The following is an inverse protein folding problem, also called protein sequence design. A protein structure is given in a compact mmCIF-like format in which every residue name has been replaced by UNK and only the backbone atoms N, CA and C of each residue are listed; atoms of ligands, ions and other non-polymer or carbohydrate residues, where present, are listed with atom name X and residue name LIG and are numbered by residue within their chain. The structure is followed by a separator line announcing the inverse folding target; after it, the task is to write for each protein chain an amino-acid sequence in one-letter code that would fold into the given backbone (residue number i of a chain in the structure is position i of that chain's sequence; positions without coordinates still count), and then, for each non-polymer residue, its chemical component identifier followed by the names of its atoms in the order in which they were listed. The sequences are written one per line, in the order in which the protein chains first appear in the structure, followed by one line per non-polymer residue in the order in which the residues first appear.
data_IF_862465742390
#
_entry.id   IF_862465742390
#
_cell.length_a   1.000
_cell.length_b   1.000
_cell.length_c   1.000
_cell.angle_alpha   90.00
_cell.angle_beta   90.00
_cell.angle_gamma   90.00
#
_symmetry.space_group_name_H-M   'P 1'
#
loop_
_entity.id
_entity.type
_entity.pdbx_description
1 polymer ?
#
# COMPACT_ATOMS: atom_id res chain seq x y z
N UNK A 1 -50.25 -6.87 -30.10
CA UNK A 1 -48.56 -7.39 -30.60
C UNK A 1 -47.01 -7.65 -29.64
N UNK A 2 -46.59 -7.86 -29.00
CA UNK A 2 -45.57 -7.51 -28.20
C UNK A 2 -44.33 -7.91 -28.93
N UNK A 3 -43.30 -7.06 -27.89
CA UNK A 3 -41.76 -6.88 -28.42
C UNK A 3 -41.11 -7.87 -28.80
N UNK A 4 -40.13 -8.13 -29.41
CA UNK A 4 -38.95 -8.43 -28.81
C UNK A 4 -37.81 -7.73 -29.85
N UNK A 5 -37.13 -7.23 -28.81
CA UNK A 5 -35.70 -6.72 -29.23
C UNK A 5 -34.67 -7.36 -28.63
N UNK A 6 -33.67 -8.32 -29.45
CA UNK A 6 -32.82 -9.19 -29.20
C UNK A 6 -31.91 -8.30 -28.32
N UNK A 7 -31.66 -8.82 -27.09
CA UNK A 7 -30.50 -8.26 -26.46
C UNK A 7 -29.00 -9.29 -26.56
N UNK A 8 -28.52 -8.89 -26.87
CA UNK A 8 -27.20 -9.24 -27.32
C UNK A 8 -26.70 -10.02 -25.80
N UNK A 9 -26.38 -11.10 -25.72
CA UNK A 9 -25.01 -11.90 -24.71
C UNK A 9 -24.34 -11.42 -24.30
N UNK A 10 -23.53 -9.56 -24.18
CA UNK A 10 -21.85 -9.75 -24.12
C UNK A 10 -21.67 -10.62 -23.31
N UNK A 11 -20.74 -11.64 -23.76
CA UNK A 11 -20.13 -13.00 -22.80
C UNK A 11 -19.10 -12.04 -22.04
N UNK A 12 -18.57 -11.87 -20.95
CA UNK A 12 -17.74 -11.31 -20.23
C UNK A 12 -16.47 -13.00 -19.97
N UNK A 13 -15.93 -12.34 -21.15
CA UNK A 13 -14.92 -13.74 -20.66
C UNK A 13 -13.99 -13.24 -19.40
N UNK A 14 -14.20 -14.20 -18.24
CA UNK A 14 -13.29 -14.07 -17.42
C UNK A 14 -12.12 -14.53 -17.62
N UNK A 15 -11.19 -13.44 -18.18
CA UNK A 15 -9.46 -13.90 -18.25
C UNK A 15 -9.08 -14.92 -16.79
N UNK A 16 -8.91 -15.50 -17.13
CA UNK A 16 -8.25 -16.72 -15.66
C UNK A 16 -6.87 -15.62 -15.84
N UNK A 17 -6.63 -14.73 -15.01
CA UNK A 17 -5.78 -14.35 -14.61
C UNK A 17 -4.43 -15.29 -13.36
N UNK A 18 -3.83 -15.45 -14.52
CA UNK A 18 -2.59 -16.63 -13.35
C UNK A 18 -2.19 -15.98 -11.94
N UNK A 19 -2.55 -16.57 -11.26
CA UNK A 19 -2.73 -16.05 -9.73
C UNK A 19 -1.27 -16.25 -9.09
N UNK A 20 -0.59 -15.07 -8.73
CA UNK A 20 0.87 -15.08 -8.24
C UNK A 20 0.64 -15.57 -6.69
N UNK A 21 1.76 -15.90 -6.08
CA UNK A 21 2.12 -15.51 -5.23
C UNK A 21 2.36 -14.51 -4.42
N UNK A 22 1.42 -13.81 -3.56
CA UNK A 22 1.36 -12.54 -3.67
C UNK A 22 0.78 -11.41 -3.64
N UNK A 23 -0.36 -12.20 -4.86
CA UNK A 23 -1.56 -11.18 -5.09
C UNK A 23 -2.49 -11.28 -4.43
N UNK A 24 -3.22 -10.47 -4.20
CA UNK A 24 -3.90 -9.88 -2.78
C UNK A 24 -5.98 -9.46 -3.82
N UNK A 25 -6.73 -10.94 -3.67
CA UNK A 25 -7.66 -10.27 -4.25
C UNK A 25 -8.32 -9.09 -3.51
N UNK A 26 -8.44 -8.15 -5.03
CA UNK A 26 -9.45 -6.80 -5.19
C UNK A 26 -7.92 -5.75 -5.04
N UNK A 27 -6.72 -5.99 -5.07
CA UNK A 27 -5.49 -5.09 -5.07
C UNK A 27 -4.82 -5.67 -6.35
N UNK A 28 -5.04 -4.26 -7.18
CA UNK A 28 -4.52 -4.05 -8.61
C UNK A 28 -2.86 -3.59 -8.23
N UNK A 29 -2.05 -4.71 -8.91
CA UNK A 29 -0.56 -4.70 -8.80
C UNK A 29 0.02 -3.23 -9.84
N UNK A 30 -0.91 -2.95 -10.30
CA UNK A 30 -0.97 -1.61 -10.71
C UNK A 30 -0.46 -0.24 -10.02
N UNK A 31 -0.81 -0.50 -8.75
CA UNK A 31 0.09 0.22 -7.53
C UNK A 31 1.26 0.43 -7.04
N UNK A 32 2.05 -0.31 -7.67
CA UNK A 32 3.87 -0.82 -7.91
C UNK A 32 4.29 -0.12 -8.67
N UNK A 33 3.66 0.75 -9.65
CA UNK A 33 4.34 1.12 -11.04
C UNK A 33 4.02 2.43 -11.41
N UNK A 34 5.25 3.17 -11.36
CA UNK A 34 5.30 4.82 -11.59
C UNK A 34 4.42 4.82 -13.21
N UNK A 35 3.82 5.13 -13.47
CA UNK A 35 3.07 5.16 -14.84
C UNK A 35 2.61 6.80 -15.15
N UNK A 36 3.11 6.93 -16.49
CA UNK A 36 3.15 8.52 -16.67
C UNK A 36 1.92 8.30 -17.70
N UNK A 37 0.65 8.21 -16.85
CA UNK A 37 -0.96 7.87 -16.86
C UNK A 37 -1.34 9.09 -16.76
N UNK A 38 -2.19 10.00 -17.47
CA UNK A 38 -3.20 10.89 -17.10
C UNK A 38 -4.52 10.75 -15.66
N UNK A 39 -4.71 9.31 -15.69
CA UNK A 39 -5.68 8.76 -14.00
C UNK A 39 -4.58 8.55 -13.05
N UNK A 40 -3.91 8.45 -13.19
CA UNK A 40 -2.42 8.08 -11.73
C UNK A 40 -2.06 9.29 -11.52
N UNK A 41 -1.29 10.48 -12.48
CA UNK A 41 -1.25 11.53 -12.07
C UNK A 41 -1.82 12.74 -11.41
N UNK A 42 -3.44 12.34 -12.29
CA UNK A 42 -4.49 13.21 -11.58
C UNK A 42 -5.00 12.52 -10.20
N UNK A 43 -4.91 11.28 -9.87
CA UNK A 43 -4.90 10.45 -8.66
C UNK A 43 -3.65 10.85 -7.41
N UNK A 44 -2.46 11.09 -7.92
CA UNK A 44 -1.98 11.33 -6.90
C UNK A 44 -1.83 12.89 -7.14
N UNK A 45 -2.27 13.81 -7.62
CA UNK A 45 -2.46 15.38 -7.00
C UNK A 45 -3.56 15.31 -6.69
N UNK A 46 -4.83 14.65 -6.95
CA UNK A 46 -6.03 14.35 -5.87
C UNK A 46 -5.56 14.24 -4.19
N UNK A 47 -4.60 13.16 -4.27
CA UNK A 47 -4.07 12.72 -2.98
C UNK A 47 -3.41 13.53 -2.51
N UNK A 48 -2.42 14.08 -3.03
CA UNK A 48 -1.72 15.31 -2.52
C UNK A 48 -2.41 16.72 -1.65
N UNK A 49 -3.29 16.97 -2.30
CA UNK A 49 -4.34 17.86 -2.01
C UNK A 49 -5.30 17.67 -1.05
N UNK A 50 -5.91 16.91 -1.08
CA UNK A 50 -6.28 16.14 0.31
C UNK A 50 -5.67 16.19 1.80
N UNK A 51 -4.22 15.62 1.52
CA UNK A 51 -3.39 15.39 2.74
C UNK A 51 -2.93 16.99 3.33
N UNK A 52 -2.83 17.88 1.86
CA UNK A 52 -2.83 19.55 2.71
C UNK A 52 -4.11 19.87 3.18
N UNK A 53 -5.12 19.45 2.79
CA UNK A 53 -6.60 20.02 3.52
C UNK A 53 -6.49 19.42 4.91
N UNK A 54 -6.04 18.08 4.50
CA UNK A 54 -6.19 17.54 6.15
C UNK A 54 -5.12 18.19 7.20
N UNK A 55 -4.34 18.21 6.55
CA UNK A 55 -3.22 19.11 7.54
C UNK A 55 -3.29 20.19 7.78
N UNK A 56 -4.22 21.15 7.36
CA UNK A 56 -4.37 22.35 7.22
C UNK A 56 -5.76 22.75 8.37
N UNK A 57 -7.35 21.68 7.85
CA UNK A 57 -7.88 21.43 9.25
C UNK A 57 -7.37 21.17 10.58
N UNK A 58 -6.38 19.98 10.39
CA UNK A 58 -5.96 19.66 11.34
C UNK A 58 -5.28 20.34 12.61
N UNK A 59 -4.30 21.32 11.99
CA UNK A 59 -3.05 22.90 12.31
C UNK A 59 -4.11 23.63 12.74
N UNK A 60 -5.44 23.90 12.03
CA UNK A 60 -6.41 25.64 12.71
C UNK A 60 -7.12 24.71 13.92
N UNK A 61 -7.07 23.62 14.04
CA UNK A 61 -8.11 23.12 15.62
C UNK A 61 -7.04 22.91 16.17
N UNK A 62 -5.45 23.26 16.38
CA UNK A 62 -4.12 23.06 17.10
C UNK A 62 -3.97 21.24 17.11
N UNK A 63 -4.35 20.65 16.20
CA UNK A 63 -3.79 19.08 16.25
C UNK A 63 -2.92 19.20 15.00
N UNK A 64 -2.09 18.16 15.48
CA UNK A 64 -1.06 18.02 14.46
C UNK A 64 -1.43 16.39 13.62
N UNK A 65 -0.79 16.49 12.11
CA UNK A 65 -1.10 15.48 11.14
C UNK A 65 -0.20 14.90 11.13
N UNK A 66 -0.24 13.88 10.62
CA UNK A 66 0.87 12.94 10.51
C UNK A 66 0.83 11.62 9.56
N UNK A 67 1.29 11.34 8.17
CA UNK A 67 0.80 10.56 7.76
C UNK A 67 1.80 8.88 7.84
N UNK A 68 0.86 8.23 7.71
CA UNK A 68 1.45 6.64 7.92
C UNK A 68 1.16 5.86 7.07
N UNK A 69 1.99 4.88 6.39
CA UNK A 69 1.96 4.05 5.28
C UNK A 69 1.92 2.77 5.85
N UNK A 70 0.86 1.98 5.33
CA UNK A 70 0.76 0.68 5.68
C UNK A 70 1.49 -0.52 4.79
N UNK A 71 1.85 -1.63 5.41
CA UNK A 71 2.81 -2.41 3.69
C UNK A 71 1.48 -3.62 3.59
N UNK A 72 1.69 -3.96 1.99
CA UNK A 72 0.74 -4.79 1.72
C UNK A 72 1.70 -6.78 1.93
N UNK A 73 1.07 -7.22 1.74
CA UNK A 73 2.00 -8.66 2.53
C UNK A 73 3.07 -8.90 1.20
N UNK A 74 2.94 -8.78 0.04
CA UNK A 74 4.26 -9.05 -1.02
C UNK A 74 5.59 -7.79 -0.48
N UNK A 75 5.17 -6.67 0.00
CA UNK A 75 6.18 -6.03 0.21
C UNK A 75 6.81 -6.74 1.15
N UNK A 76 6.76 -6.88 2.31
CA UNK A 76 6.83 -7.57 3.77
C UNK A 76 7.31 -9.23 3.84
N UNK A 77 6.61 -9.68 2.27
CA UNK A 77 6.94 -11.56 2.72
C UNK A 77 8.59 -11.66 2.77
N UNK A 78 8.94 -12.61 3.68
CA UNK A 78 9.44 -12.89 4.20
C UNK A 78 11.22 -13.52 3.76
N UNK A 79 10.30 -14.58 2.36
CA UNK A 79 11.27 -15.00 1.64
C UNK A 79 11.81 -13.76 0.63
N UNK A 80 12.48 -13.50 0.49
CA UNK A 80 13.40 -12.19 -0.71
C UNK A 80 13.13 -12.94 -2.09
N UNK A 81 13.26 -14.07 -2.46
CA UNK A 81 12.92 -14.80 -3.87
C UNK A 81 11.51 -14.65 -4.28
N UNK A 82 10.41 -14.91 -3.00
CA UNK A 82 9.06 -14.84 -3.32
C UNK A 82 8.59 -13.44 -3.70
N UNK A 83 9.03 -12.08 -3.20
CA UNK A 83 9.12 -10.99 -3.59
C UNK A 83 9.84 -10.78 -5.31
N UNK A 84 11.10 -11.13 -5.06
CA UNK A 84 11.36 -11.33 -6.44
C UNK A 84 11.04 -11.92 -7.75
N UNK A 85 10.14 -12.86 -7.16
CA UNK A 85 9.32 -13.55 -8.42
C UNK A 85 7.80 -12.66 -8.87
N UNK A 86 7.05 -12.07 -8.02
CA UNK A 86 6.47 -10.85 -8.15
C UNK A 86 6.93 -9.74 -8.75
N UNK A 87 7.74 -9.36 -8.53
CA UNK A 87 8.65 -8.25 -9.22
C UNK A 87 8.59 -8.43 -10.39
N UNK A 88 9.18 -9.88 -11.08
CA UNK A 88 9.51 -9.72 -12.35
C UNK A 88 8.51 -10.29 -13.07
N UNK A 89 7.42 -10.80 -12.85
CA UNK A 89 5.95 -11.76 -13.50
C UNK A 89 5.06 -10.15 -13.80
N UNK A 90 5.59 -9.07 -12.80
CA UNK A 90 4.63 -7.74 -13.02
C UNK A 90 5.60 -6.86 -13.92
N UNK A 91 7.13 -6.91 -13.70
CA UNK A 91 7.50 -5.67 -14.15
C UNK A 91 7.24 -4.58 -13.73
N UNK A 92 7.84 -4.60 -12.03
CA UNK A 92 7.53 -3.85 -11.14
C UNK A 92 9.39 -3.44 -11.31
N UNK A 93 9.54 -2.06 -11.38
CA UNK A 93 11.07 -1.45 -10.82
C UNK A 93 11.22 -1.72 -8.88
N UNK A 94 9.99 -1.22 -8.47
CA UNK A 94 10.09 -1.19 -7.06
C UNK A 94 8.94 -1.14 -6.15
N UNK A 95 8.68 -2.59 -5.40
CA UNK A 95 7.79 -2.68 -4.82
C UNK A 95 7.02 -1.39 -3.87
N UNK A 96 8.02 -0.45 -3.24
CA UNK A 96 7.81 0.88 -2.10
C UNK A 96 8.18 2.14 -3.26
N UNK A 97 7.74 1.69 -4.40
CA UNK A 97 6.95 3.39 -4.91
C UNK A 97 6.14 3.55 -4.38
N UNK A 98 5.03 3.64 -4.18
CA UNK A 98 3.85 4.07 -3.49
C UNK A 98 4.48 4.88 -2.19
N UNK A 99 4.88 4.29 -1.53
CA UNK A 99 5.60 4.67 -0.09
C UNK A 99 6.45 5.92 -0.60
N UNK A 100 7.12 6.11 -1.25
CA UNK A 100 8.01 7.06 -1.78
C UNK A 100 7.32 8.40 -2.60
N UNK A 101 6.55 7.53 -2.84
CA UNK A 101 5.49 8.95 -3.57
C UNK A 101 4.73 9.45 -2.18
N UNK A 102 4.35 9.15 -1.38
CA UNK A 102 3.52 9.42 -0.24
C UNK A 102 5.18 10.12 0.75
N UNK A 103 6.06 10.07 0.73
CA UNK A 103 7.23 10.27 1.43
C UNK A 103 7.71 11.97 0.84
N UNK A 104 7.71 11.48 -0.58
CA UNK A 104 8.26 13.58 -1.45
C UNK A 104 6.67 14.24 -1.55
N UNK A 105 5.58 13.18 -1.10
CA UNK A 105 4.17 14.19 -0.91
C UNK A 105 4.50 15.23 0.19
N UNK A 106 4.03 14.44 1.62
CA UNK A 106 4.93 14.46 2.67
C UNK A 106 5.90 15.56 2.73
N UNK A 107 6.83 15.64 2.26
CA UNK A 107 7.60 16.61 2.28
C UNK A 107 7.71 17.99 1.85
N UNK A 108 7.04 17.82 0.45
CA UNK A 108 6.47 19.29 0.09
C UNK A 108 5.54 19.74 0.89
N UNK A 109 4.61 19.32 1.18
CA UNK A 109 3.77 19.65 2.21
C UNK A 109 4.27 19.80 3.33
N UNK A 110 5.13 19.86 3.48
CA UNK A 110 5.83 19.80 5.18
C UNK A 110 4.84 18.92 6.05
N UNK A 111 4.22 17.55 5.66
CA UNK A 111 3.83 16.73 7.03
C UNK A 111 4.47 15.63 7.28
N UNK A 112 4.70 15.62 8.67
CA UNK A 112 5.56 14.45 8.71
C UNK A 112 5.25 12.77 8.42
N UNK A 113 5.82 12.29 7.83
CA UNK A 113 5.33 10.72 7.40
C UNK A 113 5.98 9.74 8.16
N UNK A 114 5.61 8.53 8.23
CA UNK A 114 6.03 7.12 8.99
C UNK A 114 6.05 6.28 8.06
N UNK A 115 6.89 6.21 7.15
CA UNK A 115 6.97 5.30 6.47
C UNK A 115 7.27 4.07 6.93
N UNK A 116 6.19 2.44 6.86
CA UNK A 116 6.45 1.53 7.44
C UNK A 116 6.80 0.36 6.28
N UNK A 117 6.96 0.59 5.03
CA UNK A 117 6.54 -1.06 4.43
C UNK A 117 7.94 -1.42 4.33
N UNK A 118 9.31 -0.80 4.20
CA UNK A 118 10.78 -1.11 4.31
C UNK A 118 11.03 -1.54 5.32
N UNK A 119 10.92 -0.92 6.52
CA UNK A 119 11.23 -1.11 7.79
C UNK A 119 10.42 -2.92 8.14
N UNK A 120 8.98 -3.08 8.04
CA UNK A 120 8.26 -3.95 8.40
C UNK A 120 8.80 -5.48 7.32
N UNK A 121 9.78 -5.15 5.71
CA UNK A 121 9.94 -6.11 5.27
C UNK A 121 11.51 -6.44 6.08
N UNK A 122 11.94 -5.55 6.16
CA UNK A 122 13.74 -5.53 6.58
C UNK A 122 13.22 -6.44 8.28
N UNK A 123 12.16 -6.34 8.93
CA UNK A 123 12.10 -7.17 10.35
C UNK A 123 11.29 -8.24 9.89
N UNK A 124 10.85 -8.64 9.24
CA UNK A 124 10.31 -10.03 8.20
C UNK A 124 11.18 -10.85 7.63
N UNK A 125 12.11 -10.28 6.98
CA UNK A 125 13.17 -10.92 6.45
C UNK A 125 14.35 -11.29 7.39
N UNK A 126 14.92 -10.57 8.00
CA UNK A 126 15.56 -11.10 9.25
C UNK A 126 15.38 -12.02 10.21
N UNK A 127 14.00 -11.97 10.03
CA UNK A 127 13.58 -13.09 11.44
C UNK A 127 12.57 -14.23 11.10
N UNK A 128 12.49 -13.91 9.85
CA UNK A 128 11.74 -15.27 8.71
C UNK A 128 10.33 -15.33 9.27
N UNK A 129 9.49 -14.45 9.42
CA UNK A 129 8.26 -14.53 9.97
C UNK A 129 7.48 -13.31 8.94
N UNK A 130 6.09 -13.86 9.05
CA UNK A 130 4.98 -13.48 8.17
C UNK A 130 4.56 -12.33 9.21
N UNK A 131 4.04 -11.23 8.50
CA UNK A 131 3.56 -9.93 9.55
C UNK A 131 1.98 -9.86 9.02
N UNK A 132 1.88 -10.53 8.03
CA UNK A 132 0.11 -10.51 7.05
C UNK A 132 -0.29 -11.98 7.29
N UNK A 133 -2.21 -11.92 7.61
CA UNK A 133 -2.34 -12.95 6.82
C UNK A 133 -2.98 -14.07 8.44
N UNK A 134 -3.85 -14.81 8.73
CA UNK A 134 -4.32 -15.81 9.63
C UNK A 134 -4.04 -17.04 8.56
N UNK A 135 -4.26 -18.55 9.54
CA UNK A 135 -4.58 -19.87 9.03
C UNK A 135 -4.15 -20.04 7.52
N UNK A 136 -5.12 -20.14 6.53
CA UNK A 136 -4.68 -21.14 5.31
C UNK A 136 -3.62 -19.52 4.45
N UNK A 137 -4.50 -18.05 4.96
CA UNK A 137 -3.95 -16.79 4.06
C UNK A 137 -2.59 -16.51 4.79
N UNK A 138 -1.42 -16.90 5.24
CA UNK A 138 -0.60 -16.76 5.76
C UNK A 138 0.60 -15.96 5.07
N UNK A 139 1.02 -14.86 4.92
CA UNK A 139 1.84 -13.96 4.01
C UNK A 139 0.68 -12.69 3.56
N UNK A 140 -0.84 -13.25 3.69
CA UNK A 140 -1.43 -12.15 2.12
C UNK A 140 -2.82 -11.48 3.51
N UNK A 141 -3.30 -10.15 2.81
CA UNK A 141 -4.26 -9.57 3.32
C UNK A 141 -3.87 -8.55 4.65
N UNK A 142 -4.51 -8.61 5.44
CA UNK A 142 -4.32 -7.73 6.61
C UNK A 142 -3.26 -8.07 7.35
N UNK A 143 -2.74 -7.07 8.36
CA UNK A 143 -1.74 -7.40 9.68
C UNK A 143 -2.18 -8.48 10.57
N UNK A 144 -1.27 -9.82 10.48
CA UNK A 144 -1.83 -10.53 11.73
C UNK A 144 -1.07 -9.99 13.06
N UNK A 145 -1.45 -10.64 14.23
CA UNK A 145 -1.35 -10.26 15.39
C UNK A 145 0.66 -9.61 15.73
N UNK A 146 1.66 -10.24 15.12
CA UNK A 146 2.70 -9.85 15.05
C UNK A 146 3.26 -8.50 14.39
N UNK A 147 2.51 -8.75 12.57
CA UNK A 147 2.66 -7.35 12.15
C UNK A 147 2.08 -6.07 12.85
N UNK A 148 0.83 -5.97 13.66
CA UNK A 148 0.12 -4.56 14.26
C UNK A 148 1.14 -4.83 15.52
N UNK A 149 1.35 -5.73 16.13
CA UNK A 149 2.75 -5.19 17.34
C UNK A 149 3.85 -4.56 17.02
N UNK A 150 4.44 -4.93 15.34
CA UNK A 150 5.83 -4.20 15.06
C UNK A 150 5.68 -2.95 14.53
N UNK A 151 4.69 -3.02 13.46
CA UNK A 151 3.67 -1.47 13.51
C UNK A 151 3.29 -0.48 14.03
N UNK A 152 3.01 -0.81 15.22
CA UNK A 152 2.60 -0.48 16.38
C UNK A 152 3.42 0.25 17.02
N UNK A 153 4.84 -0.85 17.53
CA UNK A 153 5.86 -0.62 17.95
C UNK A 153 6.92 0.83 17.36
N UNK A 154 6.89 0.70 15.98
CA UNK A 154 7.73 1.74 14.86
C UNK A 154 6.76 2.72 14.61
N UNK A 155 5.29 2.54 14.80
CA UNK A 155 4.67 4.17 14.85
C UNK A 155 4.75 4.42 16.35
N UNK A 156 5.13 4.17 17.33
CA UNK A 156 5.20 4.25 18.65
C UNK A 156 6.52 5.55 18.71
N UNK A 157 6.95 4.73 18.42
CA UNK A 157 8.76 5.30 18.24
C UNK A 157 8.94 6.48 17.60
N UNK A 158 8.31 6.74 16.71
CA UNK A 158 8.47 7.62 15.62
C UNK A 158 7.87 9.05 16.24
N UNK A 159 6.52 8.68 17.31
CA UNK A 159 5.86 9.69 17.59
C UNK A 159 6.59 10.02 18.67
N UNK A 160 7.03 9.08 19.64
CA UNK A 160 7.07 9.14 21.34
C UNK A 160 8.71 10.07 21.65
N UNK A 161 9.41 9.09 20.58
CA UNK A 161 11.21 9.12 20.42
C UNK A 161 11.46 10.29 19.71
N UNK A 162 11.61 10.39 18.40
CA UNK A 162 11.87 11.32 17.19
C UNK A 162 11.45 12.29 16.69
N UNK A 163 10.24 12.40 18.30
CA UNK A 163 9.63 13.73 18.17
C UNK A 163 8.61 14.23 17.55
N UNK A 164 8.01 13.59 16.67
CA UNK A 164 6.70 14.11 15.52
C UNK A 164 6.04 14.30 16.83
N UNK A 165 5.51 13.83 18.29
CA UNK A 165 5.35 14.70 19.16
C UNK A 165 5.82 15.44 20.13
N UNK A 166 6.95 15.62 19.90
CA UNK A 166 7.52 16.24 21.05
C UNK A 166 7.04 18.27 20.28
#
# INVERSE_FOLDING_TARGET
MAARKARSAATKSAETKDLMQGDEPGIENAVYKERNDPVWNDAWRVTEALIAQMRDEATSRNARFVVVTLSQGIQVYPDPKVRQKFIDHYGISDLFYPDHQFEKICERQNVPAIILGPRLQDYAERNKVYLHGFGSDIGNGHWNQLGHRIAGELIARDLCADGILK
#
